data_IF_531543866113
#
_entry.id   IF_531543866113
#
_cell.length_a   1.000
_cell.length_b   1.000
_cell.length_c   1.000
_cell.angle_alpha   90.00
_cell.angle_beta   90.00
_cell.angle_gamma   90.00
#
_symmetry.space_group_name_H-M   'P 1'
#
loop_
_entity.id
_entity.type
_entity.pdbx_description
1 polymer ?
#
# COMPACT_ATOMS: atom_id res chain seq x y z
N UNK A 1 -25.74 -24.39 4.69
CA UNK A 1 -24.92 -23.34 3.06
C UNK A 1 -25.74 -23.74 1.63
N UNK A 2 -26.23 -22.82 1.01
CA UNK A 2 -26.54 -22.49 -0.29
C UNK A 2 -25.79 -23.47 -1.53
N UNK A 3 -26.30 -23.67 -2.47
CA UNK A 3 -25.64 -24.06 -3.86
C UNK A 3 -25.38 -22.50 -4.33
N UNK A 4 -24.36 -22.38 -5.57
CA UNK A 4 -24.26 -21.05 -6.25
C UNK A 4 -25.53 -20.56 -6.89
N UNK A 5 -26.13 -19.78 -6.84
CA UNK A 5 -27.39 -18.88 -7.73
C UNK A 5 -26.40 -18.48 -8.76
N UNK A 6 -27.06 -19.12 -10.33
CA UNK A 6 -26.48 -19.13 -11.80
C UNK A 6 -27.89 -18.44 -12.43
N UNK A 7 -27.62 -17.38 -13.13
CA UNK A 7 -28.69 -16.81 -13.28
C UNK A 7 -29.18 -17.34 -15.10
N UNK A 8 -30.77 -17.71 -15.18
CA UNK A 8 -30.84 -18.47 -16.75
C UNK A 8 -30.06 -17.68 -17.90
N UNK A 9 -30.29 -16.18 -17.67
CA UNK A 9 -29.54 -16.17 -19.20
C UNK A 9 -27.70 -15.55 -19.19
N UNK A 10 -26.96 -16.36 -17.88
CA UNK A 10 -25.85 -16.32 -17.87
C UNK A 10 -25.08 -17.88 -18.86
N UNK A 11 -24.20 -17.70 -19.44
CA UNK A 11 -23.63 -19.11 -19.67
C UNK A 11 -22.22 -19.64 -18.83
N UNK A 12 -22.79 -20.58 -17.95
CA UNK A 12 -21.76 -21.02 -17.19
C UNK A 12 -21.20 -22.48 -17.22
N UNK A 13 -20.15 -22.74 -17.84
CA UNK A 13 -19.66 -23.87 -18.29
C UNK A 13 -18.71 -24.33 -16.73
N UNK A 14 -18.42 -23.48 -15.79
CA UNK A 14 -17.83 -24.21 -15.15
C UNK A 14 -18.38 -25.10 -13.70
N UNK A 15 -17.89 -26.42 -13.08
CA UNK A 15 -18.26 -26.42 -12.02
C UNK A 15 -17.73 -26.29 -10.85
N UNK A 16 -16.68 -25.88 -10.99
CA UNK A 16 -15.70 -25.35 -9.76
C UNK A 16 -16.31 -24.03 -8.81
N UNK A 17 -17.70 -23.85 -8.73
CA UNK A 17 -18.24 -22.72 -8.01
C UNK A 17 -18.68 -22.69 -6.86
N UNK A 18 -17.71 -22.07 -5.79
CA UNK A 18 -18.03 -22.01 -4.06
C UNK A 18 -19.81 -21.75 -4.00
N UNK A 19 -19.69 -22.48 -2.58
CA UNK A 19 -21.44 -22.04 -2.17
C UNK A 19 -21.50 -20.52 -1.87
N UNK A 20 -23.26 -20.26 -1.89
CA UNK A 20 -23.50 -18.85 -2.25
C UNK A 20 -23.12 -18.32 -3.05
N UNK A 21 -22.14 -18.25 -3.92
CA UNK A 21 -21.77 -17.57 -5.10
C UNK A 21 -22.67 -17.42 -5.90
N UNK A 22 -22.94 -16.13 -6.66
CA UNK A 22 -24.03 -15.54 -7.28
C UNK A 22 -23.41 -15.20 -8.92
N UNK A 23 -24.20 -15.29 -10.08
CA UNK A 23 -23.55 -15.05 -11.07
C UNK A 23 -24.67 -14.68 -11.76
N UNK A 24 -24.91 -13.30 -11.98
CA UNK A 24 -25.85 -12.30 -12.93
C UNK A 24 -26.02 -12.46 -14.15
N UNK A 25 -27.23 -12.20 -15.15
CA UNK A 25 -27.62 -12.23 -16.29
C UNK A 25 -26.19 -12.19 -17.26
N UNK A 26 -25.77 -12.22 -18.60
CA UNK A 26 -25.02 -12.05 -19.03
C UNK A 26 -23.81 -12.24 -18.94
N UNK A 27 -23.30 -13.07 -18.66
CA UNK A 27 -21.98 -13.42 -17.40
C UNK A 27 -21.75 -15.08 -18.32
N UNK A 28 -20.35 -14.86 -18.87
CA UNK A 28 -19.87 -15.65 -19.18
C UNK A 28 -18.87 -16.53 -18.45
N UNK A 29 -18.62 -18.07 -18.46
CA UNK A 29 -17.91 -18.37 -17.56
C UNK A 29 -17.43 -19.58 -18.17
N UNK A 30 -16.13 -20.09 -18.66
CA UNK A 30 -15.46 -20.70 -18.98
C UNK A 30 -15.00 -22.43 -18.65
N UNK A 31 -15.17 -23.73 -18.73
CA UNK A 31 -15.08 -24.59 -17.74
C UNK A 31 -14.12 -24.66 -17.03
N UNK A 32 -13.03 -24.43 -17.15
CA UNK A 32 -12.08 -24.32 -16.07
C UNK A 32 -11.82 -23.68 -14.92
N UNK A 33 -12.18 -22.46 -14.92
CA UNK A 33 -12.30 -21.24 -14.09
C UNK A 33 -13.10 -21.83 -12.72
N UNK A 34 -11.84 -21.37 -11.63
CA UNK A 34 -11.77 -21.33 -10.12
C UNK A 34 -12.69 -20.50 -9.49
N UNK A 35 -13.87 -20.37 -8.64
CA UNK A 35 -14.33 -19.43 -8.01
C UNK A 35 -14.84 -20.09 -6.66
N UNK A 36 -14.27 -19.22 -5.94
CA UNK A 36 -14.53 -19.29 -4.51
C UNK A 36 -16.03 -19.18 -3.89
N UNK A 37 -16.17 -19.07 -2.09
CA UNK A 37 -17.24 -19.17 -1.97
C UNK A 37 -18.06 -17.82 -2.04
N UNK A 38 -18.98 -16.95 -1.67
CA UNK A 38 -20.10 -15.67 -1.40
C UNK A 38 -19.08 -15.12 -2.38
N UNK A 39 -18.77 -15.32 -3.58
CA UNK A 39 -18.15 -14.49 -4.84
C UNK A 39 -19.51 -13.74 -5.30
N UNK A 40 -19.59 -12.39 -5.56
CA UNK A 40 -20.83 -11.81 -6.26
C UNK A 40 -20.11 -11.26 -7.83
N UNK A 41 -20.65 -12.11 -9.07
CA UNK A 41 -20.56 -11.82 -9.90
C UNK A 41 -21.50 -11.18 -11.27
N UNK A 42 -21.11 -9.68 -10.94
CA UNK A 42 -22.40 -8.89 -11.87
C UNK A 42 -22.19 -9.35 -13.13
N UNK A 43 -23.52 -8.52 -14.06
CA UNK A 43 -23.75 -8.92 -15.38
C UNK A 43 -22.90 -8.43 -16.53
N UNK A 44 -22.56 -8.96 -17.40
CA UNK A 44 -21.95 -8.70 -18.57
C UNK A 44 -20.15 -9.05 -17.90
N UNK A 45 -19.91 -10.13 -17.41
CA UNK A 45 -18.65 -10.05 -17.57
C UNK A 45 -18.26 -11.51 -17.80
N UNK A 46 -17.17 -11.73 -18.20
CA UNK A 46 -16.16 -12.92 -18.95
C UNK A 46 -15.54 -13.31 -17.91
N UNK A 47 -15.63 -14.66 -17.49
CA UNK A 47 -14.07 -15.24 -16.91
C UNK A 47 -13.22 -16.50 -17.83
N UNK A 48 -12.55 -16.37 -18.20
CA UNK A 48 -11.46 -17.95 -18.82
C UNK A 48 -11.18 -18.92 -18.24
N UNK A 49 -10.27 -20.13 -18.64
CA UNK A 49 -10.23 -20.99 -18.26
C UNK A 49 -9.02 -20.80 -17.30
N UNK A 50 -7.93 -20.50 -17.38
CA UNK A 50 -6.93 -20.24 -16.59
C UNK A 50 -7.17 -19.32 -15.50
N UNK A 51 -8.16 -19.29 -14.60
CA UNK A 51 -8.47 -18.02 -13.65
C UNK A 51 -8.64 -19.03 -11.92
N UNK A 52 -8.42 -18.34 -11.22
CA UNK A 52 -8.83 -18.64 -10.17
C UNK A 52 -9.11 -16.84 -9.07
N UNK A 53 -10.01 -17.29 -8.21
CA UNK A 53 -10.64 -16.15 -7.48
C UNK A 53 -11.44 -16.76 -6.56
N UNK A 54 -11.20 -16.68 -5.15
CA UNK A 54 -10.89 -16.26 -3.90
C UNK A 54 -12.31 -16.01 -3.39
N UNK A 55 -12.48 -16.36 -2.23
CA UNK A 55 -13.59 -15.96 -1.33
C UNK A 55 -14.25 -15.23 -1.55
N UNK A 56 -15.14 -14.88 -1.03
CA UNK A 56 -16.06 -13.34 -0.81
C UNK A 56 -15.75 -11.76 -1.75
N UNK A 57 -15.12 -12.21 -2.82
CA UNK A 57 -14.66 -11.18 -3.94
C UNK A 57 -15.63 -10.75 -4.80
N UNK A 58 -15.97 -9.55 -4.92
CA UNK A 58 -17.14 -8.51 -6.15
C UNK A 58 -16.86 -8.20 -6.82
N UNK A 59 -16.74 -9.09 -8.10
CA UNK A 59 -17.06 -8.36 -9.58
C UNK A 59 -18.00 -7.88 -10.33
N UNK A 60 -17.81 -6.66 -10.32
CA UNK A 60 -19.01 -5.51 -10.79
C UNK A 60 -19.03 -5.41 -12.50
N UNK A 61 -20.03 -5.09 -13.27
CA UNK A 61 -20.42 -5.27 -14.36
C UNK A 61 -19.41 -5.06 -15.38
N UNK A 62 -19.12 -5.44 -16.16
CA UNK A 62 -18.74 -5.00 -17.72
C UNK A 62 -16.65 -5.58 -17.75
N UNK A 63 -16.55 -6.47 -16.32
CA UNK A 63 -15.25 -6.72 -16.17
C UNK A 63 -14.66 -8.21 -17.23
N UNK A 64 -13.87 -8.02 -17.77
CA UNK A 64 -13.00 -9.47 -18.56
C UNK A 64 -11.92 -9.87 -17.62
N UNK A 65 -12.01 -11.56 -16.92
CA UNK A 65 -11.31 -11.68 -16.51
C UNK A 65 -10.26 -13.19 -17.29
N UNK A 66 -9.61 -12.52 -18.09
CA UNK A 66 -8.45 -13.56 -18.94
C UNK A 66 -7.77 -14.18 -18.21
N UNK A 67 -7.23 -14.96 -19.04
CA UNK A 67 -6.08 -16.67 -18.40
C UNK A 67 -5.04 -15.98 -18.17
N UNK A 68 -4.98 -16.43 -16.83
CA UNK A 68 -3.36 -15.87 -15.57
C UNK A 68 -3.76 -15.13 -14.55
N UNK A 69 -5.04 -15.38 -14.54
CA UNK A 69 -5.10 -14.38 -13.08
C UNK A 69 -5.39 -14.95 -12.48
N UNK A 70 -5.07 -14.08 -11.09
CA UNK A 70 -5.31 -14.58 -9.69
C UNK A 70 -5.92 -13.79 -8.59
N UNK A 71 -7.18 -13.73 -8.78
CA UNK A 71 -8.06 -13.05 -7.48
C UNK A 71 -8.03 -13.52 -6.40
N UNK A 72 -7.47 -12.43 -4.95
CA UNK A 72 -7.51 -13.11 -3.84
C UNK A 72 -8.94 -13.01 -3.01
N UNK A 73 -9.33 -13.49 -1.88
CA UNK A 73 -10.58 -13.11 -0.84
C UNK A 73 -10.50 -11.66 -1.00
N UNK A 74 -12.04 -11.45 -0.79
CA UNK A 74 -12.24 -10.09 -0.12
C UNK A 74 -11.81 -8.99 -0.78
N UNK A 75 -11.82 -9.27 -2.44
CA UNK A 75 -11.20 -8.16 -3.53
C UNK A 75 -12.27 -7.39 -3.84
N UNK A 76 -12.26 -6.12 -3.96
CA UNK A 76 -13.31 -5.81 -4.97
C UNK A 76 -12.62 -4.93 -6.20
N UNK A 77 -13.34 -5.73 -7.15
CA UNK A 77 -13.04 -4.89 -8.60
C UNK A 77 -14.31 -4.20 -8.93
N UNK A 78 -14.30 -2.57 -9.22
CA UNK A 78 -15.18 -2.00 -9.80
C UNK A 78 -15.90 -2.20 -11.29
N UNK A 79 -17.03 -1.16 -11.76
CA UNK A 79 -17.55 -1.49 -13.03
C UNK A 79 -16.21 -1.25 -13.81
N UNK A 80 -16.22 -1.56 -15.17
CA UNK A 80 -15.37 -1.90 -16.09
C UNK A 80 -13.93 -1.70 -15.95
N UNK A 81 -13.20 -2.13 -14.74
CA UNK A 81 -12.13 -2.93 -14.66
C UNK A 81 -11.41 -3.29 -15.99
N UNK A 82 -10.38 -3.45 -16.80
CA UNK A 82 -9.60 -3.34 -17.68
C UNK A 82 -8.96 -4.09 -17.09
N UNK A 83 -8.51 -5.55 -17.33
CA UNK A 83 -7.54 -6.07 -17.39
C UNK A 83 -6.67 -6.69 -18.42
N UNK A 84 -5.19 -6.85 -18.57
CA UNK A 84 -4.59 -7.52 -19.58
C UNK A 84 -3.92 -8.27 -19.79
N UNK A 85 -3.05 -9.12 -20.52
CA UNK A 85 -2.30 -10.12 -19.85
C UNK A 85 -1.46 -11.10 -21.59
N UNK A 86 -1.46 -10.23 -22.52
CA UNK A 86 -0.32 -9.27 -23.12
C UNK A 86 0.23 -8.23 -23.42
N UNK A 87 1.65 -8.20 -23.04
CA UNK A 87 2.31 -6.77 -23.16
C UNK A 87 2.38 -6.11 -24.32
N UNK A 88 2.46 -7.01 -25.52
CA UNK A 88 2.78 -6.56 -26.95
C UNK A 88 1.85 -7.09 -27.51
N UNK A 89 0.19 -6.83 -27.34
CA UNK A 89 -0.90 -7.64 -28.17
C UNK A 89 -0.29 -7.29 -29.73
N UNK A 90 -0.79 -8.63 -30.73
CA UNK A 90 -0.53 -8.93 -32.25
C UNK A 90 -1.41 -9.76 -32.63
N UNK A 91 -2.56 -9.55 -33.66
CA UNK A 91 -3.38 -10.49 -33.97
C UNK A 91 -3.10 -11.89 -34.77
N UNK A 92 -3.30 -12.68 -34.07
CA UNK A 92 -2.89 -14.30 -34.24
C UNK A 92 -1.04 -15.03 -34.04
N UNK A 93 -0.56 -13.37 -32.83
CA UNK A 93 0.50 -13.94 -32.36
C UNK A 93 0.33 -14.19 -31.13
N UNK A 94 0.55 -15.20 -30.57
CA UNK A 94 0.05 -15.24 -28.93
C UNK A 94 1.57 -15.65 -28.24
N UNK A 95 1.64 -15.17 -27.36
CA UNK A 95 2.91 -15.18 -26.17
C UNK A 95 2.88 -16.94 -26.12
N UNK A 96 3.88 -17.44 -25.87
CA UNK A 96 4.51 -18.83 -25.59
C UNK A 96 3.67 -19.29 -23.77
N UNK A 97 3.84 -17.77 -22.83
CA UNK A 97 2.56 -17.75 -21.85
C UNK A 97 2.18 -16.24 -21.38
N UNK A 98 1.05 -16.43 -21.28
CA UNK A 98 0.64 -15.34 -20.56
C UNK A 98 1.12 -14.96 -19.03
N UNK A 99 1.36 -13.37 -18.91
CA UNK A 99 1.89 -13.01 -17.69
C UNK A 99 0.49 -12.51 -16.88
N UNK A 100 1.58 -14.13 -15.37
CA UNK A 100 0.63 -13.80 -14.59
C UNK A 100 0.19 -12.12 -13.60
N UNK A 101 -1.30 -12.16 -13.53
CA UNK A 101 -1.97 -10.94 -12.84
C UNK A 101 -2.17 -11.58 -11.64
N UNK A 102 -1.70 -10.78 -10.18
CA UNK A 102 -1.89 -11.16 -9.10
C UNK A 102 -2.75 -9.99 -8.10
N UNK A 103 -3.95 -10.42 -8.17
CA UNK A 103 -4.95 -9.60 -7.14
C UNK A 103 -4.86 -9.90 -5.37
N UNK A 104 -4.26 -9.70 -4.39
CA UNK A 104 -3.80 -10.23 -3.36
C UNK A 104 -4.95 -9.56 -2.68
N UNK A 105 -5.48 -10.56 -1.44
CA UNK A 105 -7.11 -10.68 -0.71
C UNK A 105 -6.95 -8.88 -0.13
N UNK A 106 -7.98 -8.83 0.18
CA UNK A 106 -8.31 -7.17 0.60
C UNK A 106 -8.64 -5.95 -0.58
N UNK A 107 -7.45 -5.85 -1.38
CA UNK A 107 -7.42 -5.30 -2.77
C UNK A 107 -8.86 -4.55 -3.31
N UNK A 108 -8.92 -3.15 -3.17
CA UNK A 108 -9.85 -2.92 -3.83
C UNK A 108 -9.42 -1.68 -5.80
N UNK A 109 -10.22 -2.29 -6.20
CA UNK A 109 -9.96 -1.89 -7.41
C UNK A 109 -11.13 -0.66 -8.12
N UNK A 110 -11.31 0.39 -8.13
CA UNK A 110 -11.83 1.31 -9.18
C UNK A 110 -11.90 1.18 -10.59
N UNK A 111 -13.39 1.68 -10.61
CA UNK A 111 -14.17 1.42 -11.82
C UNK A 111 -13.29 2.19 -12.70
N UNK A 112 -13.71 1.14 -14.20
CA UNK A 112 -12.58 1.75 -15.19
C UNK A 112 -11.04 2.04 -15.34
N UNK A 113 -10.58 1.32 -13.80
CA UNK A 113 -8.86 0.93 -14.01
C UNK A 113 -8.60 0.21 -14.59
N UNK A 114 -7.09 0.64 -15.91
CA UNK A 114 -6.83 -0.41 -16.57
C UNK A 114 -6.01 -0.89 -15.55
N UNK A 115 -5.54 -2.51 -15.92
CA UNK A 115 -4.19 -3.36 -15.16
C UNK A 115 -3.65 -3.50 -16.33
N UNK A 116 -2.28 -3.16 -16.06
CA UNK A 116 -1.10 -3.73 -17.53
C UNK A 116 -0.79 -5.04 -16.97
N UNK A 117 -0.33 -6.20 -17.84
CA UNK A 117 -0.49 -7.62 -17.64
C UNK A 117 1.04 -7.90 -16.92
N UNK A 118 1.03 -8.62 -16.08
CA UNK A 118 2.21 -9.33 -14.65
C UNK A 118 2.42 -8.58 -13.97
N UNK A 119 1.68 -7.91 -13.55
CA UNK A 119 1.35 -7.06 -11.96
C UNK A 119 0.89 -7.55 -11.15
N UNK A 120 1.38 -6.85 -9.75
CA UNK A 120 0.76 -7.57 -8.57
C UNK A 120 -0.07 -6.37 -7.67
N UNK A 121 -1.32 -6.52 -7.22
CA UNK A 121 -2.00 -5.56 -6.82
C UNK A 121 -1.99 -6.04 -5.01
N UNK A 122 -1.33 -5.43 -4.36
CA UNK A 122 -0.51 -5.91 -3.04
C UNK A 122 -2.32 -5.58 -2.28
N UNK A 123 -1.76 -6.37 -1.08
CA UNK A 123 -3.15 -7.01 0.12
C UNK A 123 -3.68 -5.36 0.63
N UNK A 124 -4.56 -5.34 0.62
CA UNK A 124 -5.44 -4.22 0.77
C UNK A 124 -4.95 -2.88 -0.02
N UNK A 125 -4.46 -2.82 -1.01
CA UNK A 125 -4.64 -1.72 -1.69
C UNK A 125 -5.16 -1.05 -2.50
N UNK A 126 -5.00 -0.02 -2.70
CA UNK A 126 -6.54 0.82 -3.75
C UNK A 126 -6.01 1.67 -4.77
N UNK A 127 -6.67 0.66 -5.49
CA UNK A 127 -6.43 1.46 -7.33
C UNK A 127 -7.68 2.44 -7.26
N UNK A 128 -6.78 3.86 -7.43
CA UNK A 128 -8.21 4.81 -7.72
C UNK A 128 -9.36 4.30 -9.23
N UNK A 129 -10.35 5.09 -9.23
CA UNK A 129 -11.19 4.85 -10.53
C UNK A 129 -10.09 5.55 -11.54
N UNK A 130 -10.45 4.79 -12.88
CA UNK A 130 -9.40 5.21 -13.72
C UNK A 130 -8.31 5.24 -13.83
N UNK A 131 -8.05 4.64 -13.14
CA UNK A 131 -6.18 4.54 -13.09
C UNK A 131 -5.77 3.43 -13.98
N UNK A 132 -4.56 3.92 -14.36
CA UNK A 132 -3.81 2.80 -15.24
C UNK A 132 -2.33 2.76 -14.90
N UNK A 133 -2.61 0.94 -14.09
CA UNK A 133 -1.49 0.50 -13.48
C UNK A 133 -0.51 0.02 -14.13
N UNK A 134 0.56 0.59 -14.04
CA UNK A 134 2.01 0.07 -15.39
C UNK A 134 2.94 -0.70 -15.20
N UNK A 135 2.50 -0.62 -12.44
CA UNK A 135 4.17 -1.30 -11.77
C UNK A 135 3.04 -2.16 -11.15
N UNK A 136 3.89 -2.88 -10.49
CA UNK A 136 3.31 -3.68 -8.85
C UNK A 136 2.90 -2.64 -7.79
N UNK A 137 1.38 -2.47 -7.41
CA UNK A 137 1.37 -1.86 -6.19
C UNK A 137 1.42 -2.22 -4.89
N UNK A 138 2.08 -1.84 -4.31
CA UNK A 138 2.83 -2.19 -2.56
C UNK A 138 1.28 -2.62 -1.93
N UNK A 139 1.31 -3.29 -0.76
CA UNK A 139 -0.11 -3.50 0.12
C UNK A 139 -0.42 -2.62 0.77
N UNK A 140 -1.58 -2.39 0.66
CA UNK A 140 -2.29 -0.95 1.44
C UNK A 140 -2.08 -0.17 0.74
N UNK A 141 -1.14 0.07 0.07
CA UNK A 141 -0.92 1.43 -1.03
C UNK A 141 -2.27 2.55 -1.89
N UNK A 142 -2.33 3.44 -1.79
CA UNK A 142 -3.20 3.68 -2.88
C UNK A 142 -2.58 4.93 -4.32
N UNK A 143 -3.18 3.89 -5.00
CA UNK A 143 -2.29 4.86 -6.22
C UNK A 143 -3.74 5.15 -7.28
N UNK A 144 -3.12 6.09 -7.97
CA UNK A 144 -4.04 6.72 -8.73
C UNK A 144 -3.51 7.52 -9.94
N UNK A 145 -3.79 8.18 -11.12
CA UNK A 145 -3.92 8.88 -12.41
C UNK A 145 -3.24 7.86 -13.60
N UNK A 146 -3.08 8.31 -14.32
CA UNK A 146 -2.42 7.63 -15.98
C UNK A 146 -0.92 8.42 -16.15
N UNK A 147 0.13 7.54 -15.82
CA UNK A 147 0.11 6.37 -15.16
C UNK A 147 -0.35 6.40 -13.67
N UNK A 148 -0.35 5.12 -12.99
CA UNK A 148 -0.98 5.30 -11.57
C UNK A 148 0.36 5.75 -11.15
N UNK A 149 0.43 6.20 -10.00
CA UNK A 149 1.27 6.68 -8.86
C UNK A 149 0.61 6.59 -7.51
N UNK A 150 1.93 6.00 -6.59
CA UNK A 150 1.60 6.09 -5.32
C UNK A 150 1.18 7.63 -4.53
N UNK A 151 -0.07 7.69 -4.30
CA UNK A 151 -0.82 9.23 -3.25
C UNK A 151 -0.78 9.17 -1.81
N UNK A 152 -1.22 7.50 -1.63
CA UNK A 152 -1.25 7.75 -0.46
C UNK A 152 -0.49 6.13 0.11
N UNK A 153 -1.13 5.96 1.52
CA UNK A 153 -1.60 4.61 2.22
C UNK A 153 -2.93 4.41 2.96
N UNK A 154 -3.44 3.41 3.31
CA UNK A 154 -4.59 2.91 3.83
C UNK A 154 -4.48 2.85 5.05
N UNK A 155 -4.78 4.27 6.02
CA UNK A 155 -4.75 4.46 7.48
C UNK A 155 -5.78 3.83 8.13
N UNK A 156 -5.04 2.71 8.93
CA UNK A 156 -6.31 1.74 10.10
C UNK A 156 -5.98 2.47 11.42
N UNK A 157 -5.66 3.35 12.02
CA UNK A 157 -5.41 4.06 13.21
C UNK A 157 -6.48 4.13 14.06
N UNK A 158 -6.88 4.42 15.35
CA UNK A 158 -7.40 5.09 15.81
C UNK A 158 -7.44 6.18 15.56
N UNK A 159 -6.28 6.86 15.51
CA UNK A 159 -5.83 8.60 15.50
C UNK A 159 -7.08 9.36 14.27
N UNK A 160 -7.23 8.33 13.38
CA UNK A 160 -8.08 8.84 12.33
C UNK A 160 -9.71 9.88 12.65
N UNK A 161 -9.66 9.32 14.19
CA UNK A 161 -10.69 10.42 14.31
C UNK A 161 -10.29 12.28 14.21
N UNK A 162 -9.40 12.96 14.17
CA UNK A 162 -9.18 13.73 13.76
C UNK A 162 -9.03 14.31 12.58
N UNK A 163 -10.21 14.19 11.43
CA UNK A 163 -10.66 15.00 10.59
C UNK A 163 -11.18 16.26 10.69
N UNK A 164 -10.25 17.07 11.48
CA UNK A 164 -9.88 18.53 11.22
C UNK A 164 -9.16 18.87 10.27
N UNK A 165 -10.20 19.98 9.16
CA UNK A 165 -9.22 20.25 7.97
C UNK A 165 -8.43 21.25 8.69
N UNK A 166 -7.22 21.60 8.61
CA UNK A 166 -6.72 23.00 8.94
C UNK A 166 -7.71 23.93 8.61
N UNK A 167 -8.19 24.74 9.94
CA UNK A 167 -8.48 26.10 10.29
C UNK A 167 -7.21 26.56 9.91
N UNK A 168 -7.04 27.74 9.12
CA UNK A 168 -5.81 28.77 9.23
C UNK A 168 -6.02 29.47 10.35
N UNK A 169 -5.17 29.20 11.70
CA UNK A 169 -5.45 29.82 12.73
C UNK A 169 -3.59 30.07 12.85
N UNK A 170 -3.51 31.21 12.82
CA UNK A 170 -2.49 32.23 12.82
C UNK A 170 -1.57 31.95 14.31
N UNK A 171 -0.37 31.80 14.11
CA UNK A 171 0.39 30.95 15.42
C UNK A 171 0.72 30.32 16.26
N UNK A 172 0.24 29.45 16.03
CA UNK A 172 0.24 28.00 17.14
C UNK A 172 1.91 27.59 16.77
N UNK A 173 2.41 28.11 18.53
CA UNK A 173 3.62 27.71 18.55
C UNK A 173 3.95 25.99 18.77
N UNK A 174 4.46 25.68 17.81
CA UNK A 174 4.79 24.12 17.81
C UNK A 174 4.93 23.73 19.00
N UNK A 175 4.48 23.16 19.64
CA UNK A 175 4.51 22.26 21.18
C UNK A 175 5.65 21.44 20.92
N UNK A 176 7.00 21.71 21.77
CA UNK A 176 7.97 20.91 21.74
C UNK A 176 7.49 19.65 22.85
N UNK A 177 8.09 18.46 22.43
CA UNK A 177 7.39 17.38 22.82
C UNK A 177 7.52 16.46 22.07
N UNK A 178 6.97 14.93 22.71
CA UNK A 178 7.26 13.72 21.70
C UNK A 178 5.65 13.17 22.29
N UNK A 179 5.11 12.32 21.17
CA UNK A 179 3.74 12.21 20.63
C UNK A 179 3.90 10.87 20.34
N UNK A 180 2.92 10.19 20.75
CA UNK A 180 2.70 8.55 20.12
C UNK A 180 1.55 8.91 18.86
N UNK A 181 2.55 8.29 17.95
CA UNK A 181 1.60 7.96 16.58
C UNK A 181 0.31 7.32 16.38
N UNK A 182 0.27 6.28 17.61
CA UNK A 182 -0.61 5.17 17.55
C UNK A 182 -0.38 3.78 16.39
N UNK A 183 0.81 3.82 16.16
CA UNK A 183 1.18 2.39 15.64
C UNK A 183 2.66 2.02 16.28
N UNK A 184 2.34 1.01 16.68
CA UNK A 184 3.35 0.37 17.99
C UNK A 184 3.75 1.29 19.12
N UNK A 185 5.29 1.18 18.67
CA UNK A 185 6.26 2.42 20.32
C UNK A 185 6.31 3.25 19.21
N UNK A 186 6.10 3.87 17.73
CA UNK A 186 6.08 4.81 17.17
C UNK A 186 6.13 6.25 17.64
N UNK A 187 6.72 7.65 18.11
CA UNK A 187 6.77 8.76 18.44
C UNK A 187 7.01 9.63 17.18
N UNK A 188 6.19 10.83 17.29
CA UNK A 188 7.04 12.08 16.33
C UNK A 188 6.97 13.00 17.74
N UNK A 189 8.49 13.70 17.12
CA UNK A 189 8.67 14.49 17.94
C UNK A 189 9.13 15.98 17.24
N UNK A 190 8.74 17.34 18.39
CA UNK A 190 8.93 18.44 18.01
C UNK A 190 9.81 18.96 18.99
N UNK A 191 11.23 19.09 17.93
CA UNK A 191 13.15 19.33 18.92
C UNK A 191 12.29 21.20 18.96
N UNK A 192 13.42 21.24 20.12
CA UNK A 192 13.61 22.77 20.36
C UNK A 192 13.68 23.59 19.28
N UNK A 193 13.11 25.13 18.80
CA UNK A 193 13.79 25.29 17.79
C UNK A 193 13.68 27.30 18.46
N UNK A 194 15.10 27.64 18.08
CA UNK A 194 15.04 29.05 18.62
C UNK A 194 15.70 29.77 17.50
N UNK A 195 14.73 31.04 16.67
CA UNK A 195 14.77 31.91 15.99
C UNK A 195 15.52 33.13 16.53
N UNK A 196 16.25 33.64 15.78
CA UNK A 196 17.02 35.13 16.38
C UNK A 196 17.64 35.66 15.02
N UNK A 197 18.04 37.06 15.26
CA UNK A 197 18.21 37.69 14.00
C UNK A 197 19.84 37.25 13.02
N UNK A 198 20.50 36.25 13.92
CA UNK A 198 21.41 35.50 13.22
C UNK A 198 21.05 34.22 12.49
N UNK A 199 19.88 33.92 12.87
CA UNK A 199 19.39 32.53 11.93
C UNK A 199 18.78 31.60 13.05
N UNK A 200 18.50 30.28 12.32
CA UNK A 200 17.42 29.84 13.26
C UNK A 200 18.70 28.25 13.68
N UNK A 201 18.56 27.86 14.95
CA UNK A 201 18.40 26.63 15.46
C UNK A 201 17.63 25.77 16.33
N UNK A 202 17.69 24.74 15.80
CA UNK A 202 16.73 22.95 16.77
C UNK A 202 18.28 22.52 17.34
N UNK A 203 18.09 21.98 18.33
CA UNK A 203 18.29 21.17 19.01
C UNK A 203 17.94 19.62 19.67
N UNK A 204 18.46 18.56 19.30
CA UNK A 204 17.55 16.98 19.98
C UNK A 204 19.32 16.67 20.64
N UNK A 205 18.96 16.40 21.92
CA UNK A 205 19.79 15.21 22.77
C UNK A 205 19.31 13.36 22.35
N UNK A 206 20.56 13.10 22.20
CA UNK A 206 19.90 11.53 22.89
C UNK A 206 20.01 10.77 23.76
N UNK A 207 19.16 10.17 24.04
CA UNK A 207 19.39 9.35 25.64
C UNK A 207 18.09 10.44 26.55
N UNK A 208 17.66 11.49 25.44
CA UNK A 208 16.83 12.13 26.26
C UNK A 208 15.23 12.33 24.86
N UNK A 209 15.45 13.12 23.99
CA UNK A 209 14.38 13.02 23.12
C UNK A 209 14.54 11.93 22.66
N UNK A 210 15.86 11.55 21.60
CA UNK A 210 16.27 10.99 20.61
C UNK A 210 16.39 9.19 21.74
N UNK A 211 15.48 8.33 21.72
CA UNK A 211 15.75 7.45 22.42
C UNK A 211 16.69 6.32 22.37
N UNK A 212 17.69 6.16 21.64
CA UNK A 212 18.67 5.63 21.17
C UNK A 212 20.15 6.25 21.38
N UNK A 213 20.99 5.85 21.70
CA UNK A 213 22.72 6.66 20.83
C UNK A 213 23.00 6.11 19.93
N UNK A 214 22.98 6.61 18.41
CA UNK A 214 23.40 6.01 17.37
C UNK A 214 25.16 5.80 17.17
N UNK A 215 24.85 4.85 16.14
CA UNK A 215 26.06 4.21 15.56
C UNK A 215 26.42 4.35 14.23
N UNK A 216 25.71 4.85 13.87
CA UNK A 216 25.54 4.88 12.30
C UNK A 216 24.61 6.45 11.77
N UNK A 217 25.07 7.12 10.82
CA UNK A 217 23.85 8.08 10.17
C UNK A 217 24.00 7.54 8.64
N UNK A 218 23.04 8.49 7.62
CA UNK A 218 22.90 8.14 6.46
C UNK A 218 22.02 9.60 6.09
N UNK A 219 22.04 9.89 4.68
CA UNK A 219 21.44 10.89 3.89
C UNK A 219 20.47 10.18 3.04
N UNK A 220 19.47 10.98 2.89
CA UNK A 220 19.23 10.17 1.71
C UNK A 220 18.30 11.59 0.54
N UNK A 221 18.69 11.77 -0.23
CA UNK A 221 18.73 13.38 -1.02
C UNK A 221 18.63 13.35 -2.25
N UNK A 222 18.07 13.79 -3.30
CA UNK A 222 17.83 14.15 -4.66
C UNK A 222 17.08 12.48 -5.33
N UNK A 223 15.76 12.44 -4.46
CA UNK A 223 14.95 11.41 -4.79
C UNK A 223 14.58 11.89 -5.78
N UNK A 224 13.49 11.27 -6.72
CA UNK A 224 13.05 11.73 -7.74
C UNK A 224 11.14 12.12 -7.33
N UNK A 225 10.34 12.48 -6.83
CA UNK A 225 9.47 13.10 -6.39
C UNK A 225 7.97 11.80 -6.85
N UNK A 226 8.68 10.86 -7.38
CA UNK A 226 7.48 10.29 -8.05
C UNK A 226 8.14 8.80 -7.44
N UNK A 227 8.88 8.57 -6.40
CA UNK A 227 9.95 6.88 -6.07
C UNK A 227 9.40 7.06 -4.53
N UNK A 228 9.19 5.70 -4.27
CA UNK A 228 9.44 5.16 -2.69
C UNK A 228 10.32 4.69 -2.41
N UNK A 229 10.80 5.19 -1.36
CA UNK A 229 12.42 4.42 -0.57
C UNK A 229 11.83 3.81 0.74
N UNK A 230 12.73 2.70 1.43
CA UNK A 230 11.86 2.09 2.52
C UNK A 230 11.44 0.73 1.97
N UNK A 231 10.10 0.43 1.96
CA UNK A 231 9.36 -0.62 2.19
C UNK A 231 10.34 -1.53 2.71
N UNK A 232 10.79 -1.98 4.04
CA UNK A 232 10.91 -2.75 4.90
C UNK A 232 10.90 -2.58 6.26
N UNK A 233 10.92 -3.69 7.28
CA UNK A 233 11.27 -3.32 8.43
C UNK A 233 12.83 -3.88 8.60
N UNK A 234 12.98 -3.98 10.61
CA UNK A 234 14.37 -4.10 10.99
C UNK A 234 14.24 -4.89 11.73
N UNK A 235 14.77 -6.18 12.03
CA UNK A 235 14.73 -7.07 12.96
C UNK A 235 15.18 -6.46 14.11
N UNK A 236 16.03 -5.73 14.45
CA UNK A 236 16.91 -5.35 15.86
C UNK A 236 17.00 -3.66 15.41
N UNK A 237 17.31 -2.97 14.06
CA UNK A 237 17.92 -2.05 14.15
C UNK A 237 16.66 -0.87 14.46
N UNK A 238 17.02 0.52 15.61
CA UNK A 238 16.18 1.34 15.82
C UNK A 238 16.67 2.26 14.59
N UNK A 239 15.48 3.03 14.53
CA UNK A 239 16.07 4.57 13.37
C UNK A 239 15.18 5.86 13.93
N UNK A 240 15.72 6.87 13.38
CA UNK A 240 15.12 7.82 13.73
C UNK A 240 15.25 9.04 12.70
N UNK A 241 14.38 9.65 12.25
CA UNK A 241 14.17 10.08 11.12
C UNK A 241 14.14 11.72 11.04
N UNK A 242 14.93 12.66 10.15
CA UNK A 242 14.46 14.30 10.46
C UNK A 242 14.51 14.75 8.88
N UNK A 243 13.55 15.28 8.41
CA UNK A 243 13.98 15.93 6.49
C UNK A 243 14.45 17.22 7.18
N UNK A 244 15.78 17.28 7.18
CA UNK A 244 16.27 18.71 7.35
C UNK A 244 16.25 19.28 6.33
N UNK A 245 16.04 19.54 5.39
CA UNK A 245 15.65 20.32 4.45
C UNK A 245 13.99 19.59 3.43
N UNK A 246 13.38 20.75 2.72
CA UNK A 246 12.56 20.62 2.19
C UNK A 246 11.28 19.35 2.92
N UNK A 247 10.49 18.73 2.39
CA UNK A 247 9.91 17.49 2.93
C UNK A 247 9.56 16.32 2.09
N UNK A 248 9.40 15.44 3.12
CA UNK A 248 9.27 13.80 3.31
C UNK A 248 7.91 13.25 4.26
N UNK A 249 6.78 12.35 3.27
CA UNK A 249 6.26 11.89 3.97
C UNK A 249 6.99 10.36 4.99
N UNK A 250 6.35 9.95 5.96
CA UNK A 250 7.43 8.34 6.10
C UNK A 250 5.84 7.84 6.84
N UNK A 251 5.74 6.76 6.00
CA UNK A 251 4.38 5.91 6.80
C UNK A 251 5.35 5.07 7.44
N UNK A 252 4.20 4.68 8.54
CA UNK A 252 4.77 3.27 9.46
C UNK A 252 3.68 2.47 9.65
N UNK A 253 4.55 1.10 9.75
CA UNK A 253 3.43 0.40 10.21
C UNK A 253 3.80 -0.64 10.82
N UNK A 254 3.06 -1.02 12.25
CA UNK A 254 3.38 -2.56 13.43
C UNK A 254 2.47 -3.47 12.57
N UNK A 255 1.73 -3.57 11.25
CA UNK A 255 1.21 -4.90 11.35
C UNK A 255 -0.05 -5.17 11.16
N UNK A 256 -0.64 -4.25 12.11
CA UNK A 256 -1.71 -3.91 12.43
C UNK A 256 -2.68 -2.36 12.04
N UNK A 257 -1.78 -1.50 12.58
CA UNK A 257 -1.99 -0.25 12.76
C UNK A 257 -1.24 0.72 11.72
N UNK A 258 -1.40 1.61 11.09
CA UNK A 258 -0.79 1.92 9.75
C UNK A 258 -1.74 3.66 10.38
N UNK A 259 -0.36 4.89 10.07
CA UNK A 259 -0.30 6.07 9.92
C UNK A 259 0.87 6.34 8.98
N UNK A 260 0.20 7.47 8.54
CA UNK A 260 1.21 8.86 7.52
C UNK A 260 2.15 9.99 8.31
N UNK A 261 3.11 10.37 8.32
CA UNK A 261 3.70 11.54 9.33
C UNK A 261 4.49 12.35 8.39
N UNK A 262 3.95 13.69 8.26
CA UNK A 262 4.76 14.29 7.19
C UNK A 262 6.22 15.03 8.25
N UNK A 263 7.05 15.28 7.54
CA UNK A 263 8.35 15.35 8.15
C UNK A 263 8.77 17.03 6.61
N UNK A 264 8.69 17.94 7.45
CA UNK A 264 8.56 19.27 6.34
C UNK A 264 9.01 20.63 7.46
N UNK A 265 9.80 20.17 8.59
CA UNK A 265 10.81 21.05 9.18
C UNK A 265 11.88 20.11 9.69
N UNK A 266 12.73 20.90 9.96
CA UNK A 266 14.06 20.53 10.38
C UNK A 266 13.96 20.26 11.77
N UNK A 267 13.20 20.90 12.69
CA UNK A 267 13.06 20.55 14.35
C UNK A 267 12.02 19.38 14.24
N UNK A 268 11.82 18.41 13.37
CA UNK A 268 10.21 17.67 13.46
C UNK A 268 11.38 16.23 13.14
N UNK A 269 11.02 15.60 13.66
CA UNK A 269 11.66 13.56 13.45
C UNK A 269 10.68 12.68 14.46
N UNK A 270 10.98 11.64 13.90
CA UNK A 270 10.18 10.36 13.93
C UNK A 270 10.65 9.42 14.12
N UNK A 271 10.51 8.73 15.61
CA UNK A 271 11.21 7.07 15.74
C UNK A 271 10.56 6.41 15.34
N UNK A 272 11.42 5.55 14.83
CA UNK A 272 10.75 3.70 14.69
C UNK A 272 11.64 2.61 15.28
N UNK A 273 10.60 2.40 16.25
CA UNK A 273 11.30 1.11 16.74
C UNK A 273 11.93 -0.06 15.80
N UNK A 274 12.21 -1.04 16.14
CA UNK A 274 12.54 -2.72 15.64
C UNK A 274 10.95 -2.89 15.02
N UNK A 275 11.19 -3.79 14.07
CA UNK A 275 9.61 -4.47 13.67
C UNK A 275 8.74 -3.40 13.41
N UNK A 276 9.16 -2.08 13.03
CA UNK A 276 8.05 -1.24 12.28
C UNK A 276 8.42 -1.25 10.71
N UNK A 277 7.57 -1.54 9.84
CA UNK A 277 8.05 -1.26 8.50
C UNK A 277 7.62 -0.09 7.86
N UNK A 278 8.62 0.65 7.68
CA UNK A 278 8.79 1.77 6.86
C UNK A 278 8.77 2.09 5.78
N UNK A 279 8.21 3.40 4.98
CA UNK A 279 7.97 3.65 3.70
C UNK A 279 8.17 5.13 3.61
N UNK A 280 8.97 5.88 3.14
CA UNK A 280 9.97 7.28 2.63
C UNK A 280 9.42 7.50 1.16
N UNK A 281 8.18 8.65 1.20
CA UNK A 281 7.68 8.75 -0.65
C UNK A 281 7.36 10.46 -0.37
N UNK A 282 6.85 10.86 -1.67
CA UNK A 282 6.47 12.69 -0.98
C UNK A 282 7.60 13.35 -1.06
N UNK A 283 8.67 13.16 -1.70
CA UNK A 283 10.03 14.04 -1.48
C UNK A 283 10.14 15.41 -2.12
N UNK A 284 9.96 16.45 -1.74
CA UNK A 284 9.93 17.60 -2.05
C UNK A 284 11.43 17.43 -3.06
N UNK A 285 11.73 18.26 -4.00
CA UNK A 285 13.05 18.17 -4.93
C UNK A 285 13.84 18.54 -4.28
N UNK A 286 13.76 19.73 -2.91
CA UNK A 286 15.14 19.99 -2.55
C UNK A 286 15.38 19.05 -0.71
N UNK A 287 14.39 17.36 -1.09
CA UNK A 287 14.42 17.01 0.52
C UNK A 287 16.00 16.83 0.50
N UNK A 288 16.30 16.39 1.81
CA UNK A 288 17.55 15.90 2.71
C UNK A 288 16.98 15.26 4.01
N UNK A 289 16.80 13.38 3.75
CA UNK A 289 16.28 13.24 4.98
C UNK A 289 17.34 12.40 5.49
N UNK A 290 17.50 12.91 7.03
CA UNK A 290 19.20 12.65 8.37
C UNK A 290 17.93 11.33 8.58
N UNK A 291 18.51 10.05 8.43
CA UNK A 291 18.67 9.23 9.61
C UNK A 291 19.58 8.50 10.87
N UNK A 292 19.24 8.55 12.14
CA UNK A 292 20.15 8.08 12.50
C UNK A 292 20.04 6.39 13.36
N UNK A 293 20.68 5.44 13.11
CA UNK A 293 20.48 4.32 13.47
C UNK A 293 21.37 4.10 14.77
N UNK A 294 20.46 3.04 15.41
CA UNK A 294 21.22 2.49 16.89
C UNK A 294 22.67 1.53 16.19
N UNK A 295 22.71 0.91 15.08
CA UNK A 295 23.20 -0.15 14.69
C UNK A 295 24.25 -0.09 13.47
N UNK A 296 25.27 -0.68 13.25
CA UNK A 296 26.06 -0.44 12.09
C UNK A 296 25.20 -1.28 11.07
N UNK A 297 25.61 -1.24 9.68
CA UNK A 297 25.20 -1.70 8.56
C UNK A 297 24.96 -2.99 8.60
N UNK A 298 23.27 -3.88 8.83
CA UNK A 298 23.73 -4.89 8.23
C UNK A 298 22.49 -5.34 7.30
N UNK A 299 23.11 -6.09 6.48
CA UNK A 299 22.16 -6.48 4.85
C UNK A 299 20.97 -7.55 6.23
N UNK A 300 21.27 -8.86 6.80
CA UNK A 300 20.48 -9.81 7.33
C UNK A 300 18.88 -9.49 8.60
N UNK A 301 19.84 -8.16 8.89
CA UNK A 301 18.56 -7.24 9.68
C UNK A 301 17.24 -6.39 8.93
N UNK A 302 17.39 -6.55 7.62
CA UNK A 302 16.19 -6.49 6.37
C UNK A 302 15.34 -7.11 6.46
N UNK A 303 13.77 -6.68 6.86
CA UNK A 303 13.09 -7.74 6.37
C UNK A 303 12.34 -7.25 5.69
N UNK A 304 12.12 -7.47 4.01
CA UNK A 304 11.78 -6.84 3.12
C UNK A 304 10.23 -7.23 2.00
N UNK A 305 10.08 -8.42 2.67
CA UNK A 305 9.04 -9.01 2.20
C UNK A 305 7.71 -8.64 3.11
N UNK A 306 6.57 -7.83 3.02
CA UNK A 306 5.87 -7.69 3.71
C UNK A 306 4.91 -8.46 4.46
N UNK A 307 4.98 -9.72 3.79
CA UNK A 307 4.10 -11.19 3.90
C UNK A 307 5.05 -11.62 5.50
N UNK A 308 6.09 -11.98 5.20
CA UNK A 308 7.05 -12.53 5.98
C UNK A 308 7.28 -11.23 7.32
N UNK A 309 7.21 -9.75 7.18
CA UNK A 309 6.62 -9.05 8.35
C UNK A 309 5.67 -9.39 8.89
N UNK A 310 4.13 -9.01 8.46
CA UNK A 310 2.90 -9.60 8.72
C UNK A 310 2.84 -10.96 9.56
N UNK A 311 4.00 -11.96 9.42
CA UNK A 311 4.37 -13.65 10.26
C UNK A 311 4.87 -13.27 11.17
N UNK A 312 5.88 -12.65 11.31
CA UNK A 312 6.66 -12.13 12.76
C UNK A 312 5.91 -11.71 13.06
N UNK A 313 5.21 -10.45 13.45
CA UNK A 313 4.23 -9.54 13.61
C UNK A 313 3.36 -9.78 14.80
N UNK A 314 2.76 -10.44 13.92
CA UNK A 314 1.66 -11.23 14.01
C UNK A 314 1.77 -12.72 15.26
N UNK A 315 3.16 -13.17 15.44
CA UNK A 315 3.27 -14.39 16.26
C UNK A 315 3.43 -13.84 17.72
N UNK A 316 4.20 -12.49 17.76
CA UNK A 316 4.45 -11.72 18.59
C UNK A 316 3.14 -11.50 20.16
N UNK A 317 2.68 -11.42 19.34
CA UNK A 317 1.00 -11.15 19.96
C UNK A 317 0.71 -13.18 21.29
#
# INVERSE_FOLDING_TARGET
>A
MSNPTIHPSADVKSTNIGQNTRVWQYVVIFPDAVIGADVNVCSHCLIENDVVIGDRTTIKSGVYVWDGLRIGNDVFIGPNVTFTNDKFPRSKVYPETFLPTVIHDKASIGGGAVILPGVTIGMGAMVGAGAVVTKSVPPYAIVTGSPARITGYVENSAASDNSEKPKLVENTELREGITKVGVGDVTSHNFKYVADMRGDLSVGEFEKEIPFVPKRYFLVFNVPSQKTRGEHAHHNCHQFLICVKGSCAVVVDDGQNRAEVMLDAPNKGIYLPPLTWGIQYKYSEDAVLLVFTSDYYDADDYIRDYSEFIKITSSLE
#
